data_IF_857804147951
#
_entry.id   IF_857804147951
#
_cell.length_a   1.000
_cell.length_b   1.000
_cell.length_c   1.000
_cell.angle_alpha   90.00
_cell.angle_beta   90.00
_cell.angle_gamma   90.00
#
_symmetry.space_group_name_H-M   'P 1'
#
loop_
_entity.id
_entity.type
_entity.pdbx_description
1 polymer ?
#
# COMPACT_ATOMS: atom_id res chain seq x y z
N UNK A 1 7.33 23.49 -8.87
CA UNK A 1 7.36 23.27 -7.61
C UNK A 1 6.45 21.50 -7.61
N UNK A 2 6.19 21.33 -8.18
CA UNK A 2 5.54 19.68 -8.49
C UNK A 2 7.05 18.44 -9.11
N UNK A 3 7.97 18.75 -9.27
CA UNK A 3 9.23 17.90 -9.80
C UNK A 3 10.00 18.07 -8.69
N UNK A 4 10.79 18.62 -8.28
CA UNK A 4 11.51 18.74 -7.57
C UNK A 4 10.99 17.33 -5.89
N UNK A 5 9.22 17.61 -5.53
CA UNK A 5 9.30 16.71 -4.75
C UNK A 5 8.85 15.00 -5.14
N UNK A 6 8.90 15.07 -6.13
CA UNK A 6 9.26 13.31 -7.21
C UNK A 6 10.19 13.18 -6.84
N UNK A 7 11.49 13.93 -7.23
CA UNK A 7 12.55 13.33 -7.05
C UNK A 7 12.92 12.82 -5.30
N UNK A 8 12.47 13.60 -4.56
CA UNK A 8 12.91 13.25 -3.50
C UNK A 8 12.48 11.83 -2.40
N UNK A 9 11.15 11.44 -3.31
CA UNK A 9 10.59 10.05 -3.30
C UNK A 9 11.21 8.95 -2.89
N UNK A 10 12.32 9.04 -4.27
CA UNK A 10 13.30 7.68 -4.72
C UNK A 10 14.16 7.91 -3.72
N UNK A 11 14.89 8.71 -2.71
CA UNK A 11 15.74 8.54 -1.96
C UNK A 11 15.00 8.63 -0.32
N UNK A 12 13.99 9.11 -0.16
CA UNK A 12 13.18 9.09 1.10
C UNK A 12 13.28 6.90 0.75
N UNK A 13 12.33 6.57 0.09
CA UNK A 13 11.88 5.13 -0.11
C UNK A 13 13.35 3.92 0.22
N UNK A 14 14.38 4.51 -0.46
CA UNK A 14 15.52 3.58 -0.42
C UNK A 14 16.03 4.01 0.87
N UNK A 15 16.43 5.46 1.83
CA UNK A 15 16.45 5.28 3.36
C UNK A 15 15.46 4.51 3.88
N UNK A 16 14.40 4.08 3.60
CA UNK A 16 13.45 3.27 4.70
C UNK A 16 14.05 2.06 4.53
N UNK A 17 14.27 0.98 3.30
CA UNK A 17 14.52 0.01 3.07
C UNK A 17 15.74 -0.31 3.39
N UNK A 18 16.60 0.54 3.38
CA UNK A 18 18.26 0.69 3.96
C UNK A 18 17.86 0.64 5.63
N UNK A 19 17.09 0.86 5.94
CA UNK A 19 17.04 0.70 8.16
C UNK A 19 16.68 -0.68 7.98
N UNK A 20 16.10 -1.44 7.16
CA UNK A 20 15.34 -2.80 7.19
C UNK A 20 13.98 -3.02 7.26
N UNK A 21 12.98 -1.70 7.61
CA UNK A 21 11.66 -1.70 7.19
C UNK A 21 11.10 -2.60 6.13
N UNK A 22 10.24 -3.29 6.31
CA UNK A 22 9.55 -4.36 5.60
C UNK A 22 9.00 -3.75 3.96
N UNK A 23 8.74 -3.89 3.31
CA UNK A 23 8.98 -2.81 1.64
C UNK A 23 8.04 -2.50 1.42
N UNK A 24 6.57 -2.97 2.15
CA UNK A 24 5.13 -2.82 2.27
C UNK A 24 5.11 -1.78 3.50
N UNK A 25 5.50 -1.38 4.26
CA UNK A 25 5.38 -0.23 5.03
C UNK A 25 6.65 0.92 4.29
N UNK A 26 7.56 0.60 3.84
CA UNK A 26 8.24 1.96 3.57
C UNK A 26 7.58 2.50 2.33
N UNK A 27 7.23 1.70 1.71
CA UNK A 27 6.11 2.03 0.44
C UNK A 27 5.07 2.74 1.17
N UNK A 28 3.94 2.50 1.64
CA UNK A 28 2.87 3.00 1.99
C UNK A 28 3.22 4.16 2.57
N UNK A 29 4.32 4.31 3.42
CA UNK A 29 5.04 5.73 4.13
C UNK A 29 5.18 6.80 3.91
N UNK A 30 6.17 6.87 2.40
CA UNK A 30 6.66 7.19 1.30
C UNK A 30 5.33 7.83 0.39
N UNK A 31 4.23 7.06 0.33
CA UNK A 31 3.62 7.41 -0.73
C UNK A 31 1.87 8.40 0.29
N UNK A 32 2.17 7.91 1.82
CA UNK A 32 1.39 8.76 2.85
C UNK A 32 2.11 10.07 2.95
N UNK A 33 3.31 10.40 2.92
CA UNK A 33 3.65 11.60 3.07
C UNK A 33 4.14 12.61 2.53
N UNK A 34 4.61 11.96 0.83
CA UNK A 34 4.35 13.13 -0.38
C UNK A 34 3.19 12.90 -0.73
N UNK A 35 2.02 12.01 -0.72
CA UNK A 35 0.65 12.05 -1.38
C UNK A 35 -0.07 13.30 -0.32
N UNK A 36 0.33 13.68 0.78
CA UNK A 36 -0.61 14.17 1.66
C UNK A 36 0.48 15.32 1.11
N UNK A 37 1.48 15.82 0.99
CA UNK A 37 2.13 17.14 0.80
C UNK A 37 1.63 17.68 -0.77
N UNK A 38 1.60 16.73 -1.52
CA UNK A 38 1.35 16.94 -2.98
C UNK A 38 0.29 17.21 -3.24
N UNK A 39 -1.31 16.53 -2.59
CA UNK A 39 -2.37 16.92 -3.11
C UNK A 39 -3.46 17.13 -1.78
N UNK A 40 -2.94 17.33 -0.68
CA UNK A 40 -3.72 17.76 0.75
C UNK A 40 -4.69 16.79 1.02
N UNK A 41 -5.90 17.54 1.22
CA UNK A 41 -7.13 16.99 1.25
C UNK A 41 -7.76 15.89 0.13
N UNK A 42 -7.23 15.97 -0.78
CA UNK A 42 -7.51 15.23 -2.05
C UNK A 42 -6.68 13.74 -2.08
N UNK A 43 -5.66 13.68 -0.72
CA UNK A 43 -5.03 13.01 -0.82
C UNK A 43 -5.58 11.33 -0.54
N UNK A 44 -6.35 11.95 0.58
CA UNK A 44 -7.40 10.95 1.10
C UNK A 44 -8.11 10.38 0.42
N UNK A 45 -9.16 10.85 -0.54
CA UNK A 45 -9.73 10.05 -1.28
C UNK A 45 -9.02 9.12 -2.11
N UNK A 46 -7.81 9.50 -2.72
CA UNK A 46 -6.66 8.48 -3.35
C UNK A 46 -6.60 7.31 -2.37
N UNK A 47 -6.46 7.66 -0.89
CA UNK A 47 -5.95 6.29 0.13
C UNK A 47 -7.14 5.60 0.11
N UNK A 48 -8.35 5.99 0.51
CA UNK A 48 -9.92 4.97 0.33
C UNK A 48 -10.06 4.61 -1.00
N UNK A 49 -9.89 5.05 -2.51
CA UNK A 49 -10.19 4.34 -3.29
C UNK A 49 -9.28 2.81 -3.22
N UNK A 50 -8.24 3.03 -3.02
CA UNK A 50 -7.36 2.25 -3.30
C UNK A 50 -7.46 1.08 -2.01
N UNK A 51 -8.09 1.47 -0.88
CA UNK A 51 -8.46 0.09 -0.14
C UNK A 51 -9.58 -0.51 -0.73
N UNK A 52 -10.76 0.32 -1.60
CA UNK A 52 -11.81 -0.11 -1.80
C UNK A 52 -11.19 -1.03 -2.81
N UNK A 53 -10.55 -0.81 -3.80
CA UNK A 53 -9.77 -1.52 -5.03
C UNK A 53 -9.48 -2.74 -4.38
N UNK A 54 -8.89 -3.08 -3.11
CA UNK A 54 -8.37 -4.08 -2.98
C UNK A 54 -9.31 -5.06 -1.88
N UNK A 55 -9.96 -4.43 -0.99
CA UNK A 55 -11.72 -4.88 -0.51
C UNK A 55 -12.26 -5.51 -1.53
N UNK A 56 -12.62 -5.10 -2.46
CA UNK A 56 -13.55 -5.56 -3.76
C UNK A 56 -12.62 -6.60 -4.52
N UNK A 57 -11.28 -6.91 -4.08
CA UNK A 57 -10.82 -8.00 -4.81
C UNK A 57 -11.03 -9.36 -4.96
N UNK A 58 -11.75 -10.17 -5.80
CA UNK A 58 -12.55 -11.53 -5.39
C UNK A 58 -10.82 -12.63 -5.03
N UNK A 59 -10.52 -12.46 -6.05
CA UNK A 59 -8.88 -13.17 -5.42
C UNK A 59 -8.39 -13.04 -3.82
N UNK A 60 -7.85 -12.06 -3.09
CA UNK A 60 -7.57 -11.95 -1.23
C UNK A 60 -9.17 -12.25 -0.82
N UNK A 61 -10.05 -12.11 -1.44
CA UNK A 61 -11.32 -12.93 -0.79
C UNK A 61 -11.34 -14.36 -0.97
N UNK A 62 -10.75 -15.09 -1.46
CA UNK A 62 -10.99 -16.27 -1.90
C UNK A 62 -10.05 -17.07 -1.33
N UNK A 63 -8.67 -16.25 -0.81
CA UNK A 63 -7.96 -17.45 0.03
C UNK A 63 -8.34 -17.71 1.26
N UNK A 64 -9.49 -17.25 2.26
CA UNK A 64 -9.60 -17.80 3.42
C UNK A 64 -10.52 -18.98 2.85
N UNK A 65 -11.65 -18.37 2.41
CA UNK A 65 -12.42 -19.69 2.01
C UNK A 65 -11.53 -21.06 0.99
N UNK A 66 -10.75 -21.12 -0.08
CA UNK A 66 -9.70 -21.88 -0.10
C UNK A 66 -9.07 -22.98 1.05
N UNK A 67 -8.55 -21.77 1.96
CA UNK A 67 -7.67 -22.73 3.22
C UNK A 67 -8.81 -23.41 3.84
N UNK A 68 -10.19 -22.92 4.30
CA UNK A 68 -11.16 -23.72 4.60
C UNK A 68 -11.64 -24.68 4.28
N UNK A 69 -11.39 -24.68 2.53
CA UNK A 69 -11.96 -25.86 1.56
C UNK A 69 -10.77 -27.13 2.50
N UNK A 70 -9.56 -26.89 2.00
CA UNK A 70 -8.88 -27.80 2.64
C UNK A 70 -8.11 -28.31 3.74
N UNK A 71 -8.71 -27.72 4.84
CA UNK A 71 -9.05 -27.83 6.25
C UNK A 71 -10.47 -28.88 6.38
N UNK A 72 -11.15 -28.66 5.44
CA UNK A 72 -12.55 -29.54 5.77
C UNK A 72 -12.19 -30.68 5.00
N UNK A 73 -11.80 -31.22 4.12
CA UNK A 73 -11.19 -32.21 3.34
C UNK A 73 -9.86 -32.99 3.70
N UNK A 74 -9.05 -32.60 4.45
CA UNK A 74 -8.25 -32.90 5.34
C UNK A 74 -8.72 -34.14 6.07
N UNK A 75 -9.43 -34.52 6.18
CA UNK A 75 -10.59 -35.56 7.03
C UNK A 75 -11.37 -36.34 6.33
#
# INVERSE_FOLDING_TARGET
MGTALALWMFPALLVFVAIGIPIAFSLMSVALIFGVLRFGDAAVFQFISKVDDVASNYILGAIPLFVFMGALLER
#
